data_IF_764094759735
#
_entry.id   IF_764094759735
#
_cell.length_a   1.000
_cell.length_b   1.000
_cell.length_c   1.000
_cell.angle_alpha   90.00
_cell.angle_beta   90.00
_cell.angle_gamma   90.00
#
_symmetry.space_group_name_H-M   'P 1'
#
loop_
_entity.id
_entity.type
_entity.pdbx_description
1 polymer ?
#
# COMPACT_ATOMS: atom_id res chain seq x y z
N UNK A 1 -21.00 35.52 -18.74
CA UNK A 1 -21.16 34.84 -18.04
C UNK A 1 -20.05 33.75 -18.02
N UNK A 2 -19.41 33.89 -16.62
CA UNK A 2 -18.17 33.22 -16.65
C UNK A 2 -18.33 31.92 -16.39
N UNK A 3 -18.15 30.53 -17.11
CA UNK A 3 -18.05 29.43 -17.16
C UNK A 3 -16.56 29.17 -16.62
N UNK A 4 -16.47 29.04 -15.55
CA UNK A 4 -15.48 28.23 -14.97
C UNK A 4 -15.13 26.83 -14.90
N UNK A 5 -14.79 26.77 -16.12
CA UNK A 5 -14.05 25.57 -16.27
C UNK A 5 -13.31 24.96 -15.71
N UNK A 6 -13.74 24.17 -14.32
CA UNK A 6 -12.95 23.76 -13.33
C UNK A 6 -11.72 22.86 -14.44
N UNK A 7 -10.71 23.40 -14.53
CA UNK A 7 -9.59 22.57 -14.36
C UNK A 7 -9.61 20.96 -14.12
N UNK A 8 -9.39 20.05 -15.13
CA UNK A 8 -9.94 18.60 -14.31
C UNK A 8 -8.57 18.73 -12.92
N UNK A 9 -9.34 18.88 -11.81
CA UNK A 9 -8.02 18.32 -10.78
C UNK A 9 -7.79 16.92 -11.17
N UNK A 10 -6.26 16.98 -11.65
CA UNK A 10 -5.47 15.72 -11.54
C UNK A 10 -5.03 15.73 -10.21
N UNK A 11 -5.86 15.42 -9.66
CA UNK A 11 -5.19 14.96 -7.94
C UNK A 11 -4.75 13.67 -7.82
N UNK A 12 -3.86 13.41 -7.16
CA UNK A 12 -2.35 12.36 -7.34
C UNK A 12 -2.61 11.23 -7.65
N UNK A 13 -2.19 10.30 -9.40
CA UNK A 13 -2.76 9.42 -9.65
C UNK A 13 -1.84 8.46 -8.93
N UNK A 14 -0.90 8.72 -8.49
CA UNK A 14 -0.10 8.02 -7.22
C UNK A 14 -0.42 7.78 -6.15
N UNK A 15 -1.55 8.64 -5.79
CA UNK A 15 -1.99 8.31 -4.06
C UNK A 15 -3.55 7.05 -4.65
N UNK A 16 -3.96 6.75 -5.39
CA UNK A 16 -4.65 5.35 -5.93
C UNK A 16 -4.25 4.50 -5.83
N UNK A 17 -2.88 3.93 -6.83
CA UNK A 17 -1.80 2.83 -7.14
C UNK A 17 -1.57 2.69 -5.59
N UNK A 18 -1.06 3.77 -4.79
CA UNK A 18 -0.37 3.04 -3.47
C UNK A 18 -1.50 2.82 -2.33
N UNK A 19 -2.43 3.22 -2.21
CA UNK A 19 -3.50 2.52 -1.64
C UNK A 19 -4.19 1.36 -2.09
N UNK A 20 -4.39 1.33 -3.80
CA UNK A 20 -4.36 -0.47 -3.78
C UNK A 20 -3.81 -1.27 -3.53
N UNK A 21 -2.10 -1.13 -3.48
CA UNK A 21 -1.09 -1.82 -2.92
C UNK A 21 -1.15 -1.67 -1.74
N UNK A 22 -1.59 -0.86 -0.41
CA UNK A 22 -1.94 -0.79 0.89
C UNK A 22 -2.83 -2.32 0.81
N UNK A 23 -4.36 -1.95 0.43
CA UNK A 23 -5.01 -2.52 0.47
C UNK A 23 -4.58 -4.27 -0.14
N UNK A 24 -3.92 -4.85 -1.09
CA UNK A 24 -3.20 -5.94 -1.19
C UNK A 24 -2.70 -6.75 -0.11
N UNK A 25 -1.78 -5.90 0.06
CA UNK A 25 -0.86 -6.46 0.98
C UNK A 25 -1.93 -6.75 2.76
N UNK A 26 -2.53 -5.76 3.00
CA UNK A 26 -3.46 -5.82 4.12
C UNK A 26 -3.73 -6.99 4.13
N UNK A 27 -4.97 -7.24 2.77
CA UNK A 27 -5.65 -8.35 2.59
C UNK A 27 -4.93 -9.52 2.87
N UNK A 28 -3.47 -9.85 1.89
CA UNK A 28 -2.13 -10.81 2.27
C UNK A 28 -1.83 -11.11 3.45
N UNK A 29 -1.49 -10.36 4.32
CA UNK A 29 -1.53 -10.43 5.77
C UNK A 29 -2.68 -11.11 6.51
N UNK A 30 -3.51 -10.28 6.21
CA UNK A 30 -4.84 -11.12 6.93
C UNK A 30 -5.22 -12.20 6.87
N UNK A 31 -5.12 -12.41 5.58
CA UNK A 31 -5.24 -13.86 4.97
C UNK A 31 -4.05 -15.17 4.85
N UNK A 32 -2.57 -14.38 4.95
CA UNK A 32 -1.45 -15.57 5.42
C UNK A 32 -1.19 -15.59 6.87
N UNK A 33 -1.69 -14.86 8.07
CA UNK A 33 -1.97 -15.02 9.54
C UNK A 33 -1.11 -13.48 9.73
N UNK A 34 -1.21 -13.14 10.36
CA UNK A 34 -0.71 -11.71 11.46
C UNK A 34 0.39 -12.17 12.07
N UNK A 35 1.34 -11.77 12.47
CA UNK A 35 2.16 -11.22 11.44
C UNK A 35 2.78 -11.80 10.15
N UNK A 36 3.60 -11.23 9.22
CA UNK A 36 3.96 -11.76 8.12
C UNK A 36 5.47 -11.21 7.71
N UNK A 37 6.07 -11.91 6.99
CA UNK A 37 7.41 -10.89 7.09
C UNK A 37 7.34 -10.48 5.40
N UNK A 38 8.11 -9.49 4.97
CA UNK A 38 8.52 -8.63 3.71
C UNK A 38 8.87 -9.79 2.26
N UNK A 39 9.95 -10.77 2.79
CA UNK A 39 10.31 -11.25 1.78
C UNK A 39 8.42 -12.62 1.29
N UNK A 40 7.93 -12.48 2.36
CA UNK A 40 6.97 -13.32 2.00
C UNK A 40 5.88 -12.48 1.39
N UNK A 41 6.07 -11.39 1.81
CA UNK A 41 4.93 -9.98 1.06
C UNK A 41 5.21 -10.09 -0.40
N UNK A 42 6.59 -10.06 -0.93
CA UNK A 42 7.35 -9.93 -1.61
C UNK A 42 7.30 -10.74 -2.90
N UNK A 43 7.39 -11.85 -2.34
CA UNK A 43 7.59 -13.03 -2.81
C UNK A 43 6.06 -13.92 -3.40
N UNK A 44 5.04 -13.76 -2.39
CA UNK A 44 4.00 -13.94 -2.68
C UNK A 44 3.20 -12.93 -3.85
N UNK A 45 3.23 -11.92 -3.79
CA UNK A 45 2.31 -10.46 -4.49
C UNK A 45 3.38 -10.41 -5.37
N UNK A 46 4.63 -10.41 -5.94
CA UNK A 46 5.50 -10.32 -6.65
C UNK A 46 5.32 -8.83 -7.04
N UNK A 47 6.17 -8.26 -5.93
CA UNK A 47 6.26 -7.10 -5.91
C UNK A 47 7.43 -6.96 -5.69
N UNK A 48 8.20 -5.33 -5.90
CA UNK A 48 9.32 -5.27 -5.12
C UNK A 48 9.69 -4.69 -4.11
N UNK A 49 10.62 -5.26 -3.52
CA UNK A 49 10.57 -5.39 -1.99
C UNK A 49 10.48 -3.17 -1.28
N UNK A 50 10.92 -2.29 -1.93
CA UNK A 50 10.98 -1.18 -1.99
C UNK A 50 9.68 -0.97 -2.03
N UNK A 51 8.57 -1.18 -2.90
CA UNK A 51 7.45 -0.69 -3.23
C UNK A 51 6.30 -1.21 -1.57
N UNK A 52 6.60 -2.41 -1.29
CA UNK A 52 6.33 -2.96 -0.18
C UNK A 52 6.78 -2.26 1.15
N UNK A 53 7.77 -1.44 1.46
CA UNK A 53 8.79 -0.85 2.58
C UNK A 53 7.88 0.46 2.44
N UNK A 54 7.24 0.47 0.82
CA UNK A 54 6.49 2.01 0.74
C UNK A 54 5.31 2.21 1.40
N UNK A 55 4.45 1.32 1.08
CA UNK A 55 3.13 0.72 1.34
C UNK A 55 2.53 0.21 2.88
N UNK A 56 4.09 -0.11 3.17
CA UNK A 56 3.55 -0.41 5.13
C UNK A 56 4.16 0.40 5.43
N UNK A 57 4.66 1.60 4.98
CA UNK A 57 5.09 3.04 6.18
C UNK A 57 3.83 3.56 5.84
N UNK A 58 2.77 3.00 6.79
CA UNK A 58 1.55 3.58 6.64
C UNK A 58 0.81 3.16 8.18
N UNK A 59 0.27 4.22 8.70
CA UNK A 59 -1.07 3.73 9.50
C UNK A 59 -1.42 2.34 10.09
N UNK A 60 -1.92 1.59 9.34
CA UNK A 60 -2.37 0.82 8.79
C UNK A 60 -2.02 -0.62 9.66
N UNK A 61 -0.06 -0.20 9.28
CA UNK A 61 0.68 -1.58 9.54
C UNK A 61 1.31 -1.13 10.48
N UNK A 62 2.44 -2.32 11.36
CA UNK A 62 3.34 -2.33 12.41
C UNK A 62 4.65 -3.00 11.76
N UNK A 63 5.56 -2.51 11.69
CA UNK A 63 7.03 -2.80 10.97
C UNK A 63 7.23 -2.84 12.05
N UNK A 64 8.14 -4.12 12.77
CA UNK A 64 9.07 -4.37 13.40
C UNK A 64 10.43 -5.36 12.83
N UNK A 65 11.54 -4.79 12.23
CA UNK A 65 12.44 -5.74 11.14
C UNK A 65 11.88 -5.67 10.28
N UNK A 66 12.02 -6.93 9.24
CA UNK A 66 11.64 -7.28 8.39
C UNK A 66 9.84 -7.81 8.54
N UNK A 67 9.35 -7.51 9.67
CA UNK A 67 7.91 -8.23 9.73
C UNK A 67 7.05 -6.95 9.74
N UNK A 68 5.95 -7.35 9.21
CA UNK A 68 4.54 -6.50 9.00
C UNK A 68 3.59 -7.16 9.44
N UNK A 69 3.09 -6.17 10.48
CA UNK A 69 1.53 -6.73 11.34
C UNK A 69 0.48 -5.36 10.84
N UNK A 70 -0.57 -6.00 10.72
CA UNK A 70 -2.07 -5.15 10.57
C UNK A 70 -1.86 -4.25 12.14
N UNK A 71 -2.21 -3.17 12.31
CA UNK A 71 -2.03 -2.66 13.55
C UNK A 71 -3.33 -2.08 14.51
#
# INVERSE_FOLDING_TARGET
>A
MLEVKGDPVTEPLENEEMEALRNQIWDFVYRAGNPQTINSIVDDLHLSDDSVREAVHHAWFVCEGDTVAIA
#
